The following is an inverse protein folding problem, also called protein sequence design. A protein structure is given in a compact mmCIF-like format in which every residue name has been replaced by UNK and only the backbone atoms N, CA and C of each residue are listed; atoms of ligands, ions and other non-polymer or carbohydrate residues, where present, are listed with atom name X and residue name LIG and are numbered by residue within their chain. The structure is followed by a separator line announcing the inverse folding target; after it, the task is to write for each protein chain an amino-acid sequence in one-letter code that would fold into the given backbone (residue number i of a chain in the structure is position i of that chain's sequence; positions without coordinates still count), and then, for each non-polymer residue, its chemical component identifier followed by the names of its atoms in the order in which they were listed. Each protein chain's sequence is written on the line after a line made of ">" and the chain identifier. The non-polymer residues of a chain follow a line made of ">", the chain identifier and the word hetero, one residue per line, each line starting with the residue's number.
data_IF_732173844906
#
_entry.id   IF_732173844906
#
_cell.length_a   1.000
_cell.length_b   1.000
_cell.length_c   1.000
_cell.angle_alpha   90.00
_cell.angle_beta   90.00
_cell.angle_gamma   90.00
#
_symmetry.space_group_name_H-M   'P 1'
#
loop_
_entity.id
_entity.type
_entity.pdbx_description
1 polymer ?
#
# COMPACT_ATOMS: atom_id res chain seq x y z
N UNK A 1 -30.91 -59.35 34.15
CA UNK A 1 -31.67 -58.72 33.20
C UNK A 1 -30.26 -58.26 32.72
N UNK A 2 -30.25 -58.52 31.42
CA UNK A 2 -29.01 -58.57 30.39
C UNK A 2 -29.37 -56.93 29.85
N UNK A 3 -28.69 -55.91 30.09
CA UNK A 3 -29.38 -54.45 28.94
C UNK A 3 -28.27 -54.08 27.87
N UNK A 4 -29.45 -55.02 26.77
CA UNK A 4 -28.87 -54.64 25.05
C UNK A 4 -28.16 -53.56 24.77
N UNK A 5 -27.25 -53.43 24.51
CA UNK A 5 -26.25 -52.32 24.15
C UNK A 5 -27.06 -52.20 22.80
N UNK A 6 -27.50 -51.43 22.33
CA UNK A 6 -28.34 -50.68 21.02
C UNK A 6 -26.78 -50.18 20.12
N UNK A 7 -27.00 -50.92 19.35
CA UNK A 7 -25.91 -50.69 18.47
C UNK A 7 -26.45 -49.57 17.52
N UNK A 8 -25.86 -48.33 17.54
CA UNK A 8 -26.31 -47.29 16.33
C UNK A 8 -26.33 -47.92 15.36
N UNK A 9 -26.69 -48.28 14.65
CA UNK A 9 -26.79 -48.30 12.78
C UNK A 9 -25.67 -46.93 12.28
N UNK A 10 -24.86 -47.73 11.70
CA UNK A 10 -23.65 -46.93 10.89
C UNK A 10 -24.36 -46.49 10.06
N UNK A 11 -24.87 -44.99 9.33
CA UNK A 11 -25.82 -44.87 8.29
C UNK A 11 -24.70 -44.38 7.19
N UNK A 12 -24.50 -45.39 6.12
CA UNK A 12 -23.37 -44.59 5.61
C UNK A 12 -23.43 -43.78 4.37
N UNK A 13 -24.99 -43.75 4.37
CA UNK A 13 -25.55 -42.29 3.33
C UNK A 13 -25.53 -40.91 3.77
N UNK A 14 -25.33 -41.14 5.38
CA UNK A 14 -25.03 -39.48 5.97
C UNK A 14 -24.22 -39.48 5.90
N UNK A 15 -22.49 -40.14 6.08
CA UNK A 15 -21.56 -40.00 6.23
C UNK A 15 -20.61 -39.51 5.37
N UNK A 16 -21.15 -40.01 4.02
CA UNK A 16 -21.19 -39.81 2.36
C UNK A 16 -22.20 -38.04 2.17
N UNK A 17 -22.97 -37.83 3.10
CA UNK A 17 -23.47 -36.85 2.26
C UNK A 17 -23.01 -35.14 3.44
N UNK A 18 -22.18 -35.67 5.11
CA UNK A 18 -21.75 -35.05 5.50
C UNK A 18 -20.11 -34.70 5.24
N UNK A 19 -19.84 -36.00 4.24
CA UNK A 19 -18.23 -35.65 4.17
C UNK A 19 -18.40 -35.06 2.88
N UNK A 20 -19.69 -34.86 1.94
CA UNK A 20 -19.44 -34.19 0.66
C UNK A 20 -20.01 -33.02 0.88
N UNK A 21 -20.91 -32.77 1.81
CA UNK A 21 -21.13 -30.91 2.37
C UNK A 21 -19.91 -30.43 2.82
N UNK A 22 -19.05 -31.10 3.93
CA UNK A 22 -18.05 -30.42 4.19
C UNK A 22 -16.81 -30.15 3.26
N UNK A 23 -16.56 -31.08 2.39
CA UNK A 23 -15.79 -30.73 0.84
C UNK A 23 -15.62 -29.19 0.36
N UNK A 24 -17.41 -29.47 0.06
CA UNK A 24 -17.78 -28.30 -1.13
C UNK A 24 -17.88 -27.03 -0.21
N UNK A 25 -18.00 -27.01 1.50
CA UNK A 25 -17.79 -26.09 2.21
C UNK A 25 -16.47 -25.74 2.11
N UNK A 26 -15.13 -26.60 2.50
CA UNK A 26 -13.98 -26.09 2.54
C UNK A 26 -13.63 -25.27 1.12
N UNK A 27 -13.71 -26.08 0.39
CA UNK A 27 -13.14 -25.43 -1.09
C UNK A 27 -14.24 -24.38 -1.03
N UNK A 28 -15.33 -24.09 -1.30
CA UNK A 28 -15.54 -22.50 -1.39
C UNK A 28 -14.93 -21.71 -0.18
N UNK A 29 -14.36 -21.46 0.94
CA UNK A 29 -13.52 -21.32 1.93
C UNK A 29 -12.67 -20.68 1.90
N UNK A 30 -12.03 -21.61 1.04
CA UNK A 30 -10.40 -21.61 0.02
C UNK A 30 -10.36 -20.79 -1.13
N UNK A 31 -11.50 -20.94 -1.67
CA UNK A 31 -11.65 -20.25 -3.35
C UNK A 31 -12.20 -18.69 -2.65
N UNK A 32 -12.86 -18.52 -1.68
CA UNK A 32 -13.32 -17.34 -1.72
C UNK A 32 -12.12 -16.55 -1.01
N UNK A 33 -11.29 -17.06 0.27
CA UNK A 33 -9.96 -16.53 0.43
C UNK A 33 -8.96 -16.07 -0.73
N UNK A 34 -8.69 -16.70 -1.02
CA UNK A 34 -7.97 -17.04 -2.55
C UNK A 34 -8.23 -16.08 -3.35
N UNK A 35 -9.42 -15.88 -4.27
CA UNK A 35 -9.79 -14.71 -4.79
C UNK A 35 -9.91 -12.96 -4.32
N UNK A 36 -10.34 -13.50 -2.79
CA UNK A 36 -10.71 -12.04 -2.18
C UNK A 36 -9.21 -11.27 -1.86
N UNK A 37 -7.87 -12.27 -2.03
CA UNK A 37 -6.71 -11.79 -2.02
C UNK A 37 -5.80 -11.54 -2.94
N UNK A 38 -6.53 -12.22 -4.23
CA UNK A 38 -5.96 -11.87 -5.60
C UNK A 38 -6.88 -10.95 -6.07
N UNK A 39 -8.03 -10.49 -5.83
CA UNK A 39 -8.33 -9.27 -6.64
C UNK A 39 -7.92 -7.80 -5.54
N UNK A 40 -7.36 -7.74 -4.03
CA UNK A 40 -7.08 -6.85 -3.38
C UNK A 40 -6.06 -6.24 -4.04
N UNK A 41 -4.61 -7.54 -4.39
CA UNK A 41 -3.44 -7.06 -4.77
C UNK A 41 -3.29 -6.31 -6.38
N UNK A 42 -4.29 -6.91 -6.87
CA UNK A 42 -4.36 -6.48 -8.45
C UNK A 42 -5.29 -5.02 -8.23
N UNK A 43 -6.20 -4.90 -7.82
CA UNK A 43 -7.06 -3.10 -7.58
C UNK A 43 -5.61 -2.65 -6.71
N UNK A 44 -4.78 -2.65 -5.66
CA UNK A 44 -3.92 -1.89 -5.32
C UNK A 44 -2.86 -1.47 -6.38
N UNK A 45 -2.00 -3.07 -7.38
CA UNK A 45 -1.61 -2.22 -8.17
C UNK A 45 -1.63 -2.03 -9.18
N UNK A 46 -2.90 -2.29 -9.76
CA UNK A 46 -3.90 -1.16 -10.94
C UNK A 46 -3.88 0.28 -10.19
N UNK A 47 -4.00 0.55 -9.29
CA UNK A 47 -4.51 2.11 -8.65
C UNK A 47 -2.77 2.74 -8.36
N UNK A 48 -2.35 2.04 -7.70
CA UNK A 48 -0.51 2.46 -7.91
C UNK A 48 -0.34 2.83 -9.32
N UNK A 49 -0.26 2.09 -10.50
CA UNK A 49 -0.16 2.25 -11.56
C UNK A 49 -0.37 3.44 -12.18
N UNK A 50 -1.70 3.66 -12.20
CA UNK A 50 -2.41 5.02 -12.28
C UNK A 50 -1.84 6.49 -11.63
N UNK A 51 -2.23 6.07 -10.57
CA UNK A 51 -1.40 7.49 -9.57
C UNK A 51 0.12 7.37 -9.88
N UNK A 52 1.01 6.72 -10.23
CA UNK A 52 2.40 7.00 -10.81
C UNK A 52 2.23 7.43 -11.73
N UNK A 53 1.06 6.70 -12.75
CA UNK A 53 1.50 7.95 -14.51
C UNK A 53 1.06 8.47 -14.15
N UNK A 54 0.43 8.94 -13.16
CA UNK A 54 -0.41 10.48 -12.68
C UNK A 54 1.03 11.36 -12.27
N UNK A 55 1.23 11.19 -11.67
CA UNK A 55 2.15 11.75 -10.57
C UNK A 55 3.10 12.00 -11.40
N UNK A 56 4.16 11.25 -12.58
CA UNK A 56 5.22 11.68 -13.23
C UNK A 56 5.07 12.22 -14.25
N UNK A 57 3.59 12.45 -14.86
CA UNK A 57 3.41 12.99 -16.29
C UNK A 57 3.23 14.78 -15.64
N UNK A 58 2.43 14.86 -14.22
CA UNK A 58 2.49 16.51 -13.64
C UNK A 58 4.30 16.55 -13.33
N UNK A 59 5.16 15.88 -12.59
CA UNK A 59 6.28 16.00 -12.12
C UNK A 59 7.15 16.42 -13.55
N UNK A 60 6.91 16.03 -15.00
CA UNK A 60 7.47 16.15 -16.08
C UNK A 60 6.59 17.81 -16.71
N UNK A 61 5.61 17.57 -16.16
CA UNK A 61 5.06 18.84 -17.46
C UNK A 61 5.51 20.18 -16.55
N UNK A 62 5.80 20.17 -15.28
CA UNK A 62 5.98 21.35 -14.29
C UNK A 62 8.01 20.90 -14.35
N UNK A 63 8.53 20.03 -15.22
CA UNK A 63 10.28 20.10 -14.84
C UNK A 63 10.40 19.86 -13.42
N UNK A 64 9.61 19.16 -12.54
CA UNK A 64 10.18 18.94 -11.04
C UNK A 64 11.08 18.18 -10.70
N UNK A 65 12.38 17.07 -11.99
CA UNK A 65 13.19 16.73 -11.87
C UNK A 65 14.41 17.80 -11.88
N UNK A 66 14.31 18.97 -12.55
CA UNK A 66 14.71 20.05 -12.35
C UNK A 66 15.21 20.78 -10.92
N UNK A 67 13.99 20.80 -10.19
CA UNK A 67 14.13 20.76 -8.74
C UNK A 67 15.06 20.06 -7.81
N UNK A 68 15.04 19.13 -8.14
CA UNK A 68 15.75 17.93 -7.13
C UNK A 68 17.90 18.74 -7.79
N UNK A 69 17.55 18.88 -8.66
CA UNK A 69 19.39 18.93 -8.85
C UNK A 69 19.92 20.22 -9.19
N UNK A 70 19.08 21.31 -9.25
CA UNK A 70 19.48 22.70 -8.77
C UNK A 70 19.30 23.76 -7.22
N UNK A 71 20.28 23.75 -7.08
CA UNK A 71 20.29 24.25 -5.56
C UNK A 71 18.83 25.29 -5.41
N UNK A 72 18.27 25.19 -4.72
CA UNK A 72 16.94 25.46 -4.35
C UNK A 72 16.83 27.33 -4.89
N UNK A 73 16.18 27.31 -5.89
CA UNK A 73 15.59 28.51 -6.72
C UNK A 73 13.68 28.55 -5.95
N UNK A 74 13.60 29.87 -5.05
CA UNK A 74 12.73 30.10 -4.51
C UNK A 74 11.04 29.65 -5.22
N UNK A 75 11.46 30.12 -6.36
CA UNK A 75 10.40 29.90 -7.88
C UNK A 75 9.80 28.60 -7.64
N UNK A 76 10.92 27.82 -7.78
CA UNK A 76 10.78 26.28 -8.38
C UNK A 76 9.92 25.68 -7.13
N UNK A 77 10.97 25.57 -5.83
CA UNK A 77 9.96 25.50 -4.59
C UNK A 77 8.43 25.97 -4.31
N UNK A 78 7.90 26.89 -4.49
CA UNK A 78 6.41 27.31 -4.34
C UNK A 78 5.54 26.60 -5.39
N UNK A 79 6.17 25.95 -6.77
CA UNK A 79 4.88 25.41 -7.62
C UNK A 79 5.10 24.21 -7.71
N UNK A 80 6.67 23.60 -6.62
CA UNK A 80 6.50 22.17 -6.22
C UNK A 80 5.60 21.58 -5.20
N UNK A 81 5.65 22.88 -4.18
CA UNK A 81 4.90 22.88 -2.56
C UNK A 81 3.44 22.81 -3.23
N UNK A 82 3.25 23.40 -4.18
CA UNK A 82 1.50 23.94 -4.17
C UNK A 82 1.25 22.61 -5.32
N UNK A 83 1.88 21.56 -5.99
CA UNK A 83 1.68 20.61 -6.28
C UNK A 83 1.50 19.42 -4.98
N UNK A 84 2.12 19.39 -4.43
CA UNK A 84 2.38 18.58 -4.16
C UNK A 84 0.99 18.75 -2.58
N UNK A 85 0.89 19.95 -2.52
CA UNK A 85 0.27 20.14 -1.14
C UNK A 85 -1.10 19.59 -1.72
N UNK A 86 -1.59 20.14 -3.30
CA UNK A 86 -2.70 19.76 -3.99
C UNK A 86 -3.38 18.62 -3.98
N UNK A 87 -1.87 17.37 -3.68
CA UNK A 87 -2.18 16.02 -3.86
C UNK A 87 -2.38 15.49 -2.71
N UNK A 88 -1.76 16.38 -1.60
CA UNK A 88 -2.21 16.28 -0.42
C UNK A 88 -3.60 16.53 0.32
N UNK A 89 -4.67 17.27 -0.32
CA UNK A 89 -5.83 17.76 -0.37
C UNK A 89 -6.82 17.20 -0.84
N UNK A 90 -6.42 15.65 -1.64
CA UNK A 90 -7.43 14.71 -1.88
C UNK A 90 -7.88 14.13 -0.73
N UNK A 91 -9.25 13.61 -1.03
CA UNK A 91 -9.67 12.77 0.01
C UNK A 91 -9.34 11.33 0.69
N UNK A 92 -8.85 10.85 -0.35
CA UNK A 92 -8.09 9.42 -0.25
C UNK A 92 -7.09 9.41 0.23
N UNK A 93 -6.19 10.88 0.20
CA UNK A 93 -4.53 10.96 0.73
C UNK A 93 -4.64 10.72 2.15
N UNK A 94 -4.18 10.42 3.27
CA UNK A 94 -3.49 10.14 3.87
C UNK A 94 -2.87 11.10 4.36
N UNK A 95 -1.45 10.75 3.24
CA UNK A 95 -0.20 12.04 3.94
C UNK A 95 0.82 11.82 2.37
N UNK A 96 1.60 12.60 2.15
CA UNK A 96 2.37 12.79 1.34
C UNK A 96 3.31 13.11 1.69
N UNK A 97 4.71 12.26 1.28
CA UNK A 97 5.93 12.62 1.86
C UNK A 97 7.02 12.72 0.76
N UNK A 98 7.87 13.20 0.30
CA UNK A 98 9.04 13.40 -0.52
C UNK A 98 10.24 13.34 0.23
N UNK A 99 10.89 12.10 -0.49
CA UNK A 99 11.95 11.37 0.10
C UNK A 99 13.69 12.04 -1.14
N UNK A 100 14.70 12.39 -0.49
CA UNK A 100 15.80 12.50 -1.25
C UNK A 100 16.20 11.35 -1.57
N UNK A 101 17.59 11.03 -2.43
CA UNK A 101 18.12 9.74 -2.56
C UNK A 101 18.75 9.21 -1.52
N UNK A 102 19.10 9.87 -0.26
CA UNK A 102 19.90 9.46 0.82
C UNK A 102 18.15 9.15 1.92
N UNK A 103 17.04 8.68 1.73
CA UNK A 103 16.51 8.60 2.60
C UNK A 103 15.53 9.57 3.33
N UNK A 104 16.07 10.92 3.34
CA UNK A 104 15.84 11.98 4.27
C UNK A 104 14.78 12.22 3.34
N UNK A 105 13.45 12.54 3.95
CA UNK A 105 12.06 13.52 3.87
C UNK A 105 12.14 14.97 3.37
N UNK A 106 12.51 15.57 2.58
CA UNK A 106 12.55 16.95 2.36
C UNK A 106 11.36 17.47 1.79
N UNK A 107 10.36 17.05 1.90
CA UNK A 107 8.63 17.69 2.05
C UNK A 107 7.64 16.57 2.49
N UNK A 108 7.05 17.29 3.07
CA UNK A 108 5.90 16.30 3.66
C UNK A 108 4.63 17.25 3.92
N UNK A 109 3.31 17.08 3.82
CA UNK A 109 1.98 17.45 4.14
C UNK A 109 2.05 17.77 5.79
N UNK A 110 2.71 17.18 6.20
CA UNK A 110 3.41 17.02 7.90
C UNK A 110 4.67 17.45 8.30
N UNK A 111 4.64 18.84 8.71
CA UNK A 111 5.92 19.39 8.90
C UNK A 111 6.67 18.11 9.97
N UNK A 112 6.11 17.81 10.81
CA UNK A 112 6.77 16.65 11.86
C UNK A 112 7.88 15.61 11.24
N UNK A 113 7.72 15.46 9.43
CA UNK A 113 8.47 14.30 9.21
C UNK A 113 9.77 14.68 8.38
N UNK A 114 9.59 16.09 7.76
CA UNK A 114 10.74 16.86 7.41
C UNK A 114 12.12 16.72 8.49
N UNK A 115 12.87 16.39 7.42
CA UNK A 115 13.95 15.97 8.11
C UNK A 115 14.57 14.68 8.26
N UNK A 116 13.14 13.70 9.26
CA UNK A 116 13.71 12.21 9.10
C UNK A 116 13.65 11.48 8.49
N UNK A 117 15.43 10.68 8.58
CA UNK A 117 15.05 9.65 7.82
C UNK A 117 14.60 8.35 8.22
N UNK A 118 13.79 7.98 7.44
CA UNK A 118 13.30 6.34 7.48
C UNK A 118 13.77 5.07 6.68
N UNK A 119 15.29 4.84 6.60
CA UNK A 119 15.80 3.65 6.13
C UNK A 119 16.42 2.96 7.78
N UNK A 120 16.28 1.77 7.70
CA UNK A 120 15.96 1.14 6.05
C UNK A 120 14.46 0.64 5.80
N UNK A 121 14.25 0.85 4.78
CA UNK A 121 12.94 0.89 4.74
C UNK A 121 12.45 0.28 2.77
N UNK A 122 12.49 -1.38 3.26
CA UNK A 122 12.55 -1.70 1.88
C UNK A 122 11.67 -1.11 0.91
N UNK A 123 10.48 -0.64 0.72
CA UNK A 123 9.68 -0.24 -0.12
C UNK A 123 10.54 0.83 -1.18
N UNK A 124 11.11 1.98 -0.31
CA UNK A 124 11.98 3.39 -0.66
C UNK A 124 13.16 2.75 -1.25
N UNK A 125 13.65 1.69 -0.79
CA UNK A 125 15.21 1.79 -1.83
C UNK A 125 14.41 0.86 -3.03
N UNK A 126 13.62 -0.06 -3.15
CA UNK A 126 13.07 -0.32 -4.01
C UNK A 126 12.74 0.89 -5.13
N UNK A 127 12.29 1.93 -5.26
CA UNK A 127 11.52 3.19 -5.67
C UNK A 127 12.88 4.17 -5.69
N UNK A 128 13.74 3.84 -4.73
CA UNK A 128 14.99 4.63 -5.05
C UNK A 128 15.91 3.75 -6.07
N UNK A 129 15.60 2.57 -6.47
CA UNK A 129 16.23 1.81 -7.91
C UNK A 129 15.29 1.78 -8.83
N UNK A 130 13.92 2.50 -9.25
CA UNK A 130 13.62 3.31 -10.20
C UNK A 130 12.75 2.05 -10.46
N UNK A 131 11.97 1.41 -9.33
CA UNK A 131 10.72 0.91 -9.54
C UNK A 131 9.70 1.38 -8.81
N UNK A 132 8.22 1.23 -8.96
CA UNK A 132 7.30 1.30 -8.35
C UNK A 132 6.95 0.37 -7.08
N UNK A 133 6.92 0.86 -6.09
CA UNK A 133 6.77 -0.22 -4.87
C UNK A 133 5.77 0.23 -4.11
N UNK A 134 4.69 -0.94 -3.61
CA UNK A 134 3.89 -0.55 -2.88
C UNK A 134 3.78 -1.42 -1.32
N UNK A 135 3.69 -0.90 -0.32
CA UNK A 135 3.71 -1.34 0.37
C UNK A 135 1.82 -1.42 1.09
N UNK A 136 1.58 -1.49 2.34
CA UNK A 136 0.21 -1.73 3.09
C UNK A 136 0.44 -2.08 4.35
N UNK A 137 -0.04 -1.00 5.22
CA UNK A 137 -0.58 -0.96 6.60
C UNK A 137 -1.86 -0.94 7.59
N UNK A 138 -1.71 -0.89 8.66
CA UNK A 138 -3.22 -0.58 9.31
C UNK A 138 -2.50 0.35 10.83
N UNK A 139 -2.86 1.84 10.88
CA UNK A 139 -2.63 2.50 11.77
C UNK A 139 -2.31 1.52 13.52
N UNK A 140 -3.21 0.83 13.69
CA UNK A 140 -3.27 -0.33 14.88
C UNK A 140 -2.45 -0.88 15.01
N UNK A 141 -1.22 -1.34 13.72
CA UNK A 141 -0.19 -2.18 13.81
C UNK A 141 1.05 -1.73 13.56
N UNK A 142 1.53 -0.46 13.51
CA UNK A 142 3.11 0.11 12.51
C UNK A 142 3.60 -0.59 13.03
N UNK A 143 4.01 -0.87 11.44
CA UNK A 143 5.20 -1.64 11.01
C UNK A 143 6.61 -0.89 10.57
N UNK A 144 6.14 0.43 10.37
CA UNK A 144 7.24 0.94 10.16
C UNK A 144 7.44 2.66 11.01
N UNK A 145 8.86 3.21 11.39
CA UNK A 145 8.43 4.39 12.36
C UNK A 145 7.72 5.33 11.54
N UNK A 146 7.33 5.20 9.96
CA UNK A 146 6.24 6.29 9.55
C UNK A 146 4.47 6.11 9.65
N UNK A 147 4.73 4.49 10.16
CA UNK A 147 3.13 4.65 10.50
C UNK A 147 1.92 5.37 11.54
N UNK A 148 2.48 6.49 11.79
CA UNK A 148 2.16 6.97 12.80
C UNK A 148 0.93 8.39 12.24
N UNK A 149 -0.39 8.11 12.81
CA UNK A 149 -1.01 8.94 12.21
C UNK A 149 -2.02 9.71 13.06
N UNK A 150 -2.59 10.75 13.01
CA UNK A 150 -3.38 11.82 13.57
C UNK A 150 -4.50 11.39 13.60
N UNK A 151 -5.30 10.82 13.12
CA UNK A 151 -6.43 9.58 12.62
C UNK A 151 -6.26 8.18 12.67
N UNK A 152 -7.46 7.85 13.47
CA UNK A 152 -6.81 5.93 13.08
C UNK A 152 -7.25 6.43 11.18
N UNK A 153 -6.95 5.11 10.98
CA UNK A 153 -6.54 4.98 9.34
C UNK A 153 -6.87 3.20 9.21
N UNK A 154 -7.90 2.47 9.53
CA UNK A 154 -7.93 1.22 9.42
C UNK A 154 -6.99 0.75 8.48
N UNK A 155 -6.69 0.99 7.39
CA UNK A 155 -6.28 -0.09 6.22
C UNK A 155 -5.72 1.35 5.24
N UNK A 156 -4.52 1.49 5.03
CA UNK A 156 -3.96 2.22 4.39
C UNK A 156 -2.78 1.31 3.04
N UNK A 157 -2.94 1.80 1.70
CA UNK A 157 -1.68 1.34 1.00
C UNK A 157 -0.62 2.36 0.68
N UNK A 158 0.25 2.69 0.88
CA UNK A 158 1.93 2.93 0.38
C UNK A 158 2.05 2.72 -0.64
N UNK A 159 2.35 3.51 -1.65
CA UNK A 159 2.77 3.92 -3.07
C UNK A 159 3.89 4.68 -3.47
N UNK A 160 4.94 4.09 -3.42
CA UNK A 160 6.35 4.70 -3.49
C UNK A 160 6.79 5.15 -5.12
N UNK A 161 6.99 6.39 -5.46
CA UNK A 161 6.81 7.02 -7.36
C UNK A 161 7.83 7.38 -7.06
N UNK A 162 8.86 6.44 -8.25
CA UNK A 162 10.32 7.49 -8.36
C UNK A 162 9.92 8.62 -9.56
N UNK A 163 10.91 9.44 -9.08
CA UNK A 163 10.46 11.01 -10.31
C UNK A 163 12.02 10.76 -10.94
N UNK A 164 11.90 10.86 -12.07
CA UNK A 164 12.80 10.89 -12.92
C UNK A 164 13.35 12.33 -12.80
N UNK A 165 14.57 12.86 -13.33
CA UNK A 165 15.04 13.96 -14.33
C UNK A 165 15.28 13.37 -15.53
N UNK A 166 14.68 13.97 -16.30
CA UNK A 166 14.60 13.79 -18.18
C UNK A 166 15.90 14.64 -18.17
N UNK A 167 16.50 15.85 -17.64
CA UNK A 167 17.70 16.20 -17.88
C UNK A 167 18.62 14.89 -18.64
N UNK A 168 18.98 14.55 -19.81
CA UNK A 168 20.24 14.00 -20.64
C UNK A 168 20.72 15.19 -21.58
#
# INVERSE_FOLDING_TARGET
>A
MASAKKIKSFNLLQWFSIMSFASIAIISIVSAILLSRFLRDNMLRRDAVLTMEFVQTIAQSENAGAYFESEFHEKGKMVFESFFKRIATMPEVVRVNIYARNGIVVWSDQDRFIGHNFMPNPELIEALSGRLAIGSGTSGKPKKAEHVFDKEVPFFAEIYIPIWNNAK
#
